data_IF_674550466593
#
_entry.id   IF_674550466593
#
_cell.length_a   1.000
_cell.length_b   1.000
_cell.length_c   1.000
_cell.angle_alpha   90.00
_cell.angle_beta   90.00
_cell.angle_gamma   90.00
#
_symmetry.space_group_name_H-M   'P 1'
#
loop_
_entity.id
_entity.type
_entity.pdbx_description
1 polymer ?
#
# COMPACT_ATOMS: atom_id res chain seq x y z
N UNK A 1 -6.74 46.18 -7.19
CA UNK A 1 -4.76 46.42 -7.48
C UNK A 1 -4.64 45.53 -6.52
N UNK A 2 -5.36 45.19 -5.77
CA UNK A 2 -4.60 43.77 -3.95
C UNK A 2 -4.89 42.45 -4.43
N UNK A 3 -5.70 41.89 -5.24
CA UNK A 3 -5.77 40.32 -5.79
C UNK A 3 -4.66 40.00 -6.44
N UNK A 4 -3.60 40.83 -6.84
CA UNK A 4 -2.38 39.99 -7.30
C UNK A 4 -0.95 39.42 -6.31
N UNK A 5 -0.96 40.01 -5.19
CA UNK A 5 -0.02 39.73 -4.19
C UNK A 5 -0.15 38.46 -3.52
N UNK A 6 -1.20 37.60 -4.05
CA UNK A 6 -1.66 36.80 -2.86
C UNK A 6 -0.80 35.11 -3.51
N UNK A 7 -0.87 35.31 -4.69
CA UNK A 7 -0.30 33.73 -5.75
C UNK A 7 -1.51 32.86 -6.44
N UNK A 8 -2.77 32.94 -5.74
CA UNK A 8 -3.98 32.14 -5.62
C UNK A 8 -4.73 32.36 -6.95
N UNK A 9 -3.90 33.45 -7.97
CA UNK A 9 -5.10 33.43 -9.18
C UNK A 9 -4.74 32.55 -10.81
N UNK A 10 -5.61 31.45 -10.21
CA UNK A 10 -5.27 30.14 -11.51
C UNK A 10 -5.95 30.97 -13.26
N UNK A 11 -4.86 30.42 -14.00
CA UNK A 11 -4.73 30.91 -15.47
C UNK A 11 -6.74 31.12 -16.13
N UNK A 12 -7.40 30.23 -15.27
CA UNK A 12 -9.02 30.13 -15.66
C UNK A 12 -9.55 31.55 -15.14
N UNK A 13 -9.30 31.78 -13.90
CA UNK A 13 -9.78 33.06 -13.43
C UNK A 13 -9.78 34.25 -14.19
N UNK A 14 -8.76 34.10 -14.86
CA UNK A 14 -8.58 35.67 -16.23
C UNK A 14 -9.58 35.61 -17.07
N UNK A 15 -9.93 34.60 -17.59
CA UNK A 15 -11.34 34.46 -18.80
C UNK A 15 -12.33 35.56 -18.10
N UNK A 16 -12.61 35.98 -17.21
CA UNK A 16 -14.08 37.04 -16.76
C UNK A 16 -13.44 38.35 -16.72
N UNK A 17 -11.98 38.93 -16.86
CA UNK A 17 -11.55 40.02 -16.70
C UNK A 17 -11.11 40.54 -18.05
N UNK A 18 -11.89 41.32 -18.79
CA UNK A 18 -11.28 42.27 -20.08
C UNK A 18 -9.71 42.81 -19.85
N UNK A 19 -8.84 41.95 -19.42
CA UNK A 19 -7.34 42.99 -19.87
C UNK A 19 -7.02 42.58 -20.99
N UNK A 20 -6.95 43.52 -22.04
CA UNK A 20 -6.47 43.11 -22.90
C UNK A 20 -4.48 42.72 -22.92
N UNK A 21 -4.61 41.62 -22.88
CA UNK A 21 -2.99 41.03 -21.78
C UNK A 21 -2.93 40.90 -23.69
N UNK A 22 -0.99 41.88 -23.82
CA UNK A 22 -0.48 41.77 -24.68
C UNK A 22 -0.63 40.54 -25.77
N UNK A 23 -0.05 39.97 -27.10
CA UNK A 23 0.00 38.80 -27.29
C UNK A 23 1.57 38.42 -27.27
N UNK A 24 2.24 39.12 -26.57
CA UNK A 24 3.53 38.54 -25.78
C UNK A 24 3.58 37.83 -24.31
N UNK A 25 2.59 38.69 -23.90
CA UNK A 25 2.54 38.13 -22.49
C UNK A 25 1.81 36.47 -22.52
N UNK A 26 0.57 36.70 -23.50
CA UNK A 26 -0.04 35.33 -23.54
C UNK A 26 1.23 34.40 -23.93
N UNK A 27 1.99 34.75 -25.17
CA UNK A 27 3.12 33.63 -25.85
C UNK A 27 4.00 33.50 -24.57
N UNK A 28 4.10 34.08 -24.08
CA UNK A 28 5.21 34.14 -22.13
C UNK A 28 4.48 32.89 -21.58
N UNK A 29 3.30 33.72 -20.86
CA UNK A 29 2.49 32.52 -20.38
C UNK A 29 2.63 30.84 -20.53
N UNK A 30 2.42 30.76 -21.53
CA UNK A 30 2.32 29.55 -22.63
C UNK A 30 3.44 28.88 -22.49
N UNK A 31 4.70 29.38 -22.63
CA UNK A 31 5.82 28.90 -22.69
C UNK A 31 6.25 28.50 -21.34
N UNK A 32 6.19 29.39 -20.36
CA UNK A 32 6.19 28.90 -18.41
C UNK A 32 5.71 27.74 -18.34
N UNK A 33 4.15 27.54 -18.82
CA UNK A 33 3.32 26.59 -18.82
C UNK A 33 4.00 25.17 -19.14
N UNK A 34 4.41 25.35 -20.97
CA UNK A 34 5.33 24.24 -21.18
C UNK A 34 6.13 23.91 -20.61
N UNK A 35 7.06 24.87 -19.74
CA UNK A 35 7.98 24.35 -19.09
C UNK A 35 8.20 24.00 -17.83
N UNK A 36 6.91 24.73 -17.04
CA UNK A 36 6.63 23.86 -15.55
C UNK A 36 6.23 22.23 -15.59
N UNK A 37 5.44 22.17 -17.06
CA UNK A 37 4.55 20.85 -17.34
C UNK A 37 5.72 20.08 -17.38
N UNK A 38 6.82 20.73 -18.18
CA UNK A 38 7.60 19.54 -18.58
C UNK A 38 8.71 19.17 -17.73
N UNK A 39 9.16 20.02 -16.67
CA UNK A 39 10.05 20.10 -15.15
C UNK A 39 9.40 19.16 -14.88
N UNK A 40 8.19 19.27 -14.58
CA UNK A 40 7.72 18.29 -13.36
C UNK A 40 7.38 17.05 -14.31
N UNK A 41 6.81 16.70 -15.28
CA UNK A 41 7.00 15.14 -16.15
C UNK A 41 8.85 14.68 -15.88
N UNK A 42 9.56 15.35 -15.73
CA UNK A 42 11.06 14.61 -15.76
C UNK A 42 11.01 14.38 -14.18
N UNK A 43 10.71 15.60 -13.22
CA UNK A 43 11.04 14.79 -11.93
C UNK A 43 10.28 13.77 -11.64
N UNK A 44 9.11 13.38 -11.81
CA UNK A 44 8.48 12.63 -11.78
C UNK A 44 9.25 10.92 -12.67
N UNK A 45 9.36 11.34 -13.80
CA UNK A 45 9.79 10.41 -14.28
C UNK A 45 10.92 9.67 -13.74
N UNK A 46 11.94 11.13 -13.33
CA UNK A 46 13.30 10.66 -12.47
C UNK A 46 13.03 10.23 -11.40
N UNK A 47 11.88 10.24 -10.43
CA UNK A 47 11.57 9.53 -8.92
C UNK A 47 11.52 8.38 -9.67
N UNK A 48 10.43 8.01 -10.82
CA UNK A 48 10.01 6.59 -10.84
C UNK A 48 11.26 5.97 -11.18
N UNK A 49 12.40 6.37 -12.10
CA UNK A 49 13.41 5.41 -12.31
C UNK A 49 14.26 5.26 -11.21
N UNK A 50 14.46 6.28 -10.53
CA UNK A 50 15.40 5.72 -9.06
C UNK A 50 14.13 5.39 -7.74
N UNK A 51 13.26 4.82 -7.92
CA UNK A 51 12.40 3.98 -7.48
C UNK A 51 12.31 2.70 -7.77
N UNK A 52 12.59 2.40 -9.08
CA UNK A 52 12.96 1.45 -9.90
C UNK A 52 14.18 0.85 -9.91
N UNK A 53 15.06 1.54 -9.64
CA UNK A 53 16.53 1.19 -9.41
C UNK A 53 17.02 0.87 -7.88
N UNK A 54 16.22 1.50 -7.12
CA UNK A 54 16.19 1.07 -5.71
C UNK A 54 15.78 -0.10 -5.65
N UNK A 55 14.25 -1.10 -6.03
CA UNK A 55 13.71 -2.20 -6.62
C UNK A 55 14.13 -3.13 -6.99
N UNK A 56 14.80 -2.81 -7.68
CA UNK A 56 15.88 -3.85 -9.02
C UNK A 56 17.34 -3.94 -7.61
N UNK A 57 17.46 -3.57 -6.88
CA UNK A 57 19.02 -4.07 -5.84
C UNK A 57 18.23 -4.98 -4.96
N UNK A 58 16.95 -5.43 -4.96
CA UNK A 58 16.62 -7.05 -4.60
C UNK A 58 16.28 -7.81 -5.95
N UNK A 59 17.09 -8.86 -5.94
CA UNK A 59 17.17 -9.88 -6.78
C UNK A 59 15.89 -10.90 -6.60
N UNK A 60 14.77 -10.56 -7.09
CA UNK A 60 13.51 -11.36 -6.99
C UNK A 60 13.93 -12.65 -6.66
N UNK A 61 14.48 -13.38 -8.13
CA UNK A 61 15.36 -14.63 -8.49
C UNK A 61 15.84 -15.15 -7.39
N UNK A 62 16.44 -14.59 -7.07
CA UNK A 62 17.88 -15.07 -6.28
C UNK A 62 16.99 -15.42 -4.68
N UNK A 63 16.50 -14.17 -3.75
CA UNK A 63 15.43 -14.68 -2.94
C UNK A 63 14.33 -16.08 -3.04
N UNK A 64 13.86 -16.14 -4.12
CA UNK A 64 12.71 -17.12 -4.40
C UNK A 64 13.67 -18.28 -4.37
N UNK A 65 14.47 -18.73 -5.27
CA UNK A 65 15.30 -19.58 -5.28
C UNK A 65 16.21 -19.98 -3.86
N UNK A 66 16.44 -19.42 -2.82
CA UNK A 66 16.83 -19.49 -1.74
C UNK A 66 16.24 -19.91 -1.01
N UNK A 67 14.94 -19.27 -0.55
CA UNK A 67 13.52 -19.70 0.52
C UNK A 67 13.44 -21.40 -0.29
N UNK A 68 13.32 -21.73 -1.73
CA UNK A 68 12.74 -22.73 -2.01
C UNK A 68 13.97 -23.65 -1.67
N UNK A 69 15.00 -23.63 -1.96
CA UNK A 69 15.98 -24.17 -1.66
C UNK A 69 16.25 -24.63 0.35
N UNK A 70 15.83 -24.01 1.32
CA UNK A 70 15.90 -23.90 2.74
C UNK A 70 14.49 -24.93 2.85
N UNK A 71 13.41 -24.38 2.29
CA UNK A 71 12.18 -25.63 2.18
C UNK A 71 12.04 -26.68 1.62
N UNK A 72 13.30 -27.11 0.74
CA UNK A 72 13.24 -28.39 0.26
C UNK A 72 14.26 -29.48 1.11
N UNK A 73 15.40 -28.40 2.27
CA UNK A 73 16.24 -29.10 2.88
C UNK A 73 15.40 -29.25 4.32
N UNK A 74 14.59 -28.15 4.47
CA UNK A 74 13.66 -28.52 5.63
C UNK A 74 12.19 -29.52 5.87
N UNK A 75 11.85 -30.18 4.26
CA UNK A 75 11.36 -31.07 4.15
C UNK A 75 12.24 -32.39 4.41
N UNK A 76 13.27 -32.50 4.04
CA UNK A 76 13.84 -33.95 3.98
C UNK A 76 14.52 -33.77 5.12
N UNK A 77 14.88 -32.73 5.49
CA UNK A 77 14.77 -33.34 7.45
C UNK A 77 13.90 -33.25 8.13
N UNK A 78 12.42 -33.38 7.67
CA UNK A 78 11.10 -33.33 8.44
C UNK A 78 11.01 -32.34 9.54
N UNK A 79 11.45 -31.16 8.98
CA UNK A 79 10.67 -29.63 9.45
C UNK A 79 9.53 -29.12 8.82
N UNK A 80 8.33 -29.29 9.19
CA UNK A 80 7.08 -29.14 8.43
C UNK A 80 7.25 -27.63 8.94
N UNK A 81 7.22 -27.58 9.80
CA UNK A 81 6.90 -26.42 10.43
C UNK A 81 7.67 -24.97 9.75
N UNK A 82 9.24 -25.12 9.51
CA UNK A 82 10.00 -24.71 8.80
C UNK A 82 9.82 -24.44 7.51
N UNK A 83 9.68 -25.66 6.95
CA UNK A 83 8.91 -25.60 5.25
C UNK A 83 7.50 -24.70 5.12
N UNK A 84 6.54 -24.99 5.77
CA UNK A 84 5.61 -24.15 5.51
C UNK A 84 6.12 -22.60 6.08
N UNK A 85 7.08 -22.09 6.84
CA UNK A 85 7.46 -20.85 6.82
C UNK A 85 7.74 -20.67 6.09
N UNK A 86 8.64 -21.40 5.30
CA UNK A 86 9.84 -20.91 4.21
C UNK A 86 8.84 -20.57 2.91
N UNK A 87 7.86 -21.71 2.48
CA UNK A 87 6.59 -21.35 2.07
C UNK A 87 5.74 -19.94 1.90
N UNK A 88 5.20 -19.58 3.09
CA UNK A 88 4.98 -18.48 2.86
C UNK A 88 5.56 -17.08 2.88
N UNK A 89 6.73 -17.28 3.73
CA UNK A 89 7.87 -16.42 3.10
C UNK A 89 8.10 -16.39 1.61
N UNK A 90 7.91 -17.07 0.77
CA UNK A 90 8.19 -17.07 -0.46
C UNK A 90 6.81 -16.92 -0.92
N UNK A 91 5.70 -16.69 -1.13
CA UNK A 91 4.59 -16.28 -1.34
C UNK A 91 4.68 -14.84 -0.79
N UNK A 92 4.85 -14.44 0.30
CA UNK A 92 4.93 -13.14 0.50
C UNK A 92 5.84 -11.89 0.03
N UNK A 93 7.01 -12.68 -0.38
CA UNK A 93 8.01 -12.17 -0.88
C UNK A 93 7.37 -12.22 -2.68
N UNK A 94 6.86 -13.00 -3.44
CA UNK A 94 6.24 -13.01 -4.42
C UNK A 94 5.76 -11.93 -4.67
N UNK A 95 4.21 -11.99 -3.86
CA UNK A 95 3.20 -10.47 -3.76
C UNK A 95 3.91 -9.26 -3.89
N UNK A 96 4.53 -9.18 -2.95
CA UNK A 96 5.37 -7.82 -2.44
C UNK A 96 5.85 -7.37 -3.38
N UNK A 97 7.00 -8.14 -4.31
CA UNK A 97 8.36 -7.27 -4.95
C UNK A 97 8.08 -7.59 -6.42
N UNK A 98 6.77 -8.59 -6.40
CA UNK A 98 6.20 -8.43 -8.25
C UNK A 98 5.57 -7.11 -8.43
N UNK A 99 6.18 -6.74 -9.94
CA UNK A 99 5.82 -5.48 -10.59
C UNK A 99 5.15 -5.34 -11.36
N UNK A 100 3.73 -6.25 -12.02
CA UNK A 100 3.35 -6.11 -12.69
C UNK A 100 2.07 -5.47 -12.29
N UNK A 101 1.31 -4.93 -11.24
CA UNK A 101 0.34 -4.25 -11.53
C UNK A 101 -0.32 -3.53 -10.45
N UNK A 102 -0.17 -2.07 -10.81
CA UNK A 102 -1.14 -0.97 -9.36
C UNK A 102 -2.13 -1.28 -8.60
N UNK A 103 -2.64 -2.00 -9.44
CA UNK A 103 -4.47 -2.30 -8.93
C UNK A 103 -4.28 -3.74 -8.94
N UNK A 104 -4.86 -4.31 -7.49
CA UNK A 104 -4.69 -5.68 -7.32
C UNK A 104 -6.70 -6.23 -6.97
N UNK A 105 -6.99 -7.67 -6.86
CA UNK A 105 -8.07 -7.54 -6.42
C UNK A 105 -8.16 -7.36 -4.99
N UNK A 106 -9.30 -7.19 -4.21
CA UNK A 106 -9.93 -7.53 -2.78
C UNK A 106 -8.99 -8.39 -2.22
N UNK A 107 -9.51 -9.40 -2.87
CA UNK A 107 -9.40 -11.28 -2.80
C UNK A 107 -7.65 -11.33 -2.26
N UNK A 108 -7.17 -10.64 -3.39
CA UNK A 108 -5.18 -11.01 -3.31
C UNK A 108 -4.64 -10.21 -2.44
N UNK A 109 -5.70 -8.66 -1.96
CA UNK A 109 -4.39 -8.14 -0.66
C UNK A 109 -5.44 -8.68 0.55
N UNK A 110 -6.59 -9.07 0.54
CA UNK A 110 -6.57 -10.72 2.05
C UNK A 110 -6.14 -11.83 1.95
N UNK A 111 -5.53 -12.04 1.15
CA UNK A 111 -4.85 -13.51 1.20
C UNK A 111 -3.11 -13.31 0.81
N UNK A 112 -2.80 -12.06 0.70
CA UNK A 112 -1.63 -11.52 1.24
C UNK A 112 -1.03 -11.31 2.59
N UNK A 113 -2.27 -10.45 2.93
CA UNK A 113 -2.58 -9.98 4.44
C UNK A 113 -2.80 -11.55 5.58
N UNK A 114 -4.05 -12.80 4.78
CA UNK A 114 -3.32 -14.06 5.50
C UNK A 114 -2.09 -14.30 5.53
N UNK A 115 -1.44 -14.61 4.30
CA UNK A 115 -0.03 -15.06 4.36
C UNK A 115 1.30 -14.62 5.70
N UNK A 116 0.68 -12.69 5.41
CA UNK A 116 1.77 -12.03 5.94
C UNK A 116 1.85 -12.38 7.64
N UNK A 117 -0.04 -12.69 7.65
CA UNK A 117 -0.42 -13.03 9.80
C UNK A 117 0.02 -14.39 9.86
N UNK A 118 0.09 -15.59 8.86
CA UNK A 118 0.58 -16.79 8.92
C UNK A 118 2.45 -16.44 9.18
N UNK A 119 3.03 -15.83 8.59
CA UNK A 119 4.49 -15.45 8.99
C UNK A 119 4.26 -15.20 10.49
N UNK A 120 3.99 -13.91 11.06
CA UNK A 120 3.51 -13.58 12.39
C UNK A 120 3.26 -14.22 13.36
N UNK A 121 2.86 -15.29 12.76
CA UNK A 121 2.05 -16.74 13.93
C UNK A 121 3.54 -17.60 14.34
N UNK A 122 4.48 -17.78 13.40
CA UNK A 122 5.89 -18.51 13.65
C UNK A 122 6.46 -17.40 15.02
N UNK A 123 6.49 -16.01 14.86
CA UNK A 123 7.14 -15.43 15.62
C UNK A 123 6.45 -14.96 16.85
N UNK A 124 4.84 -15.41 16.94
CA UNK A 124 4.24 -15.00 18.32
C UNK A 124 3.27 -15.87 18.40
N UNK A 125 3.42 -17.12 18.03
CA UNK A 125 2.53 -18.10 18.33
C UNK A 125 1.44 -18.00 18.19
N UNK A 126 0.44 -19.06 18.91
CA UNK A 126 -1.17 -19.04 18.59
C UNK A 126 -1.65 -17.51 19.25
N UNK A 127 -1.26 -17.13 20.14
CA UNK A 127 -1.04 -15.49 20.67
C UNK A 127 -2.11 -14.61 19.90
N UNK A 128 -1.91 -14.60 18.62
CA UNK A 128 -2.28 -13.21 17.36
C UNK A 128 -3.54 -14.38 16.65
N UNK A 129 -4.25 -13.31 16.31
CA UNK A 129 -5.62 -14.02 15.84
C UNK A 129 -5.96 -12.74 14.84
N UNK A 130 -6.09 -13.28 13.32
CA UNK A 130 -6.55 -12.46 12.45
C UNK A 130 -8.15 -12.84 12.05
N UNK A 131 -9.27 -12.14 12.08
CA UNK A 131 -10.62 -12.46 11.62
C UNK A 131 -10.95 -11.22 10.42
N UNK A 132 -11.73 -12.12 9.63
CA UNK A 132 -12.13 -11.14 8.44
C UNK A 132 -13.59 -11.16 8.68
N UNK A 133 -14.12 -10.15 8.88
CA UNK A 133 -15.75 -9.86 8.86
C UNK A 133 -16.29 -9.99 7.36
N UNK A 134 -17.44 -10.65 6.68
CA UNK A 134 -17.23 -11.51 5.46
C UNK A 134 -19.04 -10.43 5.62
N UNK A 135 -19.20 -9.54 4.70
CA UNK A 135 -20.95 -9.13 4.33
C UNK A 135 -21.44 -10.25 3.54
N UNK A 136 -22.60 -11.01 3.93
CA UNK A 136 -22.89 -12.01 3.34
C UNK A 136 -23.67 -12.00 1.88
N UNK A 137 -24.19 -10.34 1.43
CA UNK A 137 -24.83 -10.60 0.51
C UNK A 137 -23.65 -9.64 -0.62
N UNK A 138 -23.21 -9.47 -0.44
CA UNK A 138 -22.26 -8.66 -1.71
C UNK A 138 -20.97 -9.36 -1.29
N UNK A 139 -20.29 -10.20 -0.64
CA UNK A 139 -18.83 -10.47 -0.64
C UNK A 139 -18.45 -11.24 -1.98
N UNK A 140 -19.36 -11.60 -2.33
CA UNK A 140 -17.88 -12.03 -3.96
C UNK A 140 -18.04 -10.95 -5.14
N UNK A 141 -18.72 -10.19 -4.82
CA UNK A 141 -18.86 -8.56 -5.41
C UNK A 141 -17.74 -8.02 -4.89
N UNK A 142 -17.76 -8.19 -3.73
CA UNK A 142 -16.31 -7.34 -2.76
C UNK A 142 -14.96 -7.87 -3.34
N UNK A 143 -15.03 -9.04 -3.17
CA UNK A 143 -13.53 -9.67 -3.32
C UNK A 143 -12.76 -9.35 -5.11
N UNK A 144 -13.83 -9.32 -5.89
CA UNK A 144 -13.45 -8.59 -7.20
C UNK A 144 -13.00 -7.46 -7.37
N UNK A 145 -13.43 -6.45 -6.43
CA UNK A 145 -13.10 -5.10 -6.73
C UNK A 145 -11.73 -4.67 -6.27
N UNK A 146 -11.14 -3.37 -6.88
CA UNK A 146 -9.94 -3.61 -7.58
C UNK A 146 -9.11 -2.20 -6.49
N UNK A 147 -8.51 -2.50 -5.82
CA UNK A 147 -7.92 -1.59 -5.05
C UNK A 147 -6.54 -1.37 -5.39
N UNK A 148 -5.30 -0.50 -4.79
CA UNK A 148 -4.26 -0.10 -4.67
C UNK A 148 -3.36 -1.22 -4.25
N UNK A 149 -2.61 -1.71 -4.69
CA UNK A 149 -1.65 -2.96 -4.31
C UNK A 149 -0.80 -2.71 -2.94
N UNK A 150 -0.71 -3.29 -2.22
CA UNK A 150 -0.33 -3.12 -0.69
C UNK A 150 -1.18 -1.87 -0.04
N UNK A 151 -2.41 -2.04 -0.01
CA UNK A 151 -3.47 -1.10 0.46
C UNK A 151 -3.73 -1.49 1.98
N UNK A 152 -3.79 -2.74 2.33
CA UNK A 152 -4.17 -3.61 3.43
C UNK A 152 -2.84 -4.18 4.80
N UNK A 153 -1.87 -4.41 3.83
CA UNK A 153 -0.73 -4.74 4.57
C UNK A 153 -0.08 -4.13 5.03
N UNK A 154 0.05 -2.79 4.77
CA UNK A 154 0.52 -1.46 5.88
C UNK A 154 -0.14 -1.27 7.23
N UNK A 155 -1.09 -1.05 6.80
CA UNK A 155 -2.33 -1.10 8.20
C UNK A 155 -2.57 -2.41 9.00
N UNK A 156 -2.12 -3.33 8.64
CA UNK A 156 -2.30 -4.67 9.04
C UNK A 156 -0.65 -4.76 10.37
N UNK A 157 0.29 -4.38 9.57
CA UNK A 157 1.85 -4.28 10.17
C UNK A 157 1.58 -3.44 11.21
N UNK A 158 0.93 -2.16 10.93
CA UNK A 158 0.55 -1.28 11.98
C UNK A 158 0.26 -1.80 13.47
N UNK A 159 -1.31 -2.31 12.87
CA UNK A 159 -1.56 -2.87 14.15
C UNK A 159 -1.09 -4.33 15.15
N UNK A 160 -0.16 -4.73 14.28
CA UNK A 160 0.29 -6.15 14.92
C UNK A 160 1.65 -5.61 15.60
N UNK A 161 2.33 -4.43 15.24
CA UNK A 161 3.40 -4.19 15.65
C UNK A 161 3.27 -3.12 16.73
N UNK A 162 2.71 -2.01 16.58
CA UNK A 162 1.94 -1.29 17.74
C UNK A 162 1.20 -1.61 18.59
N UNK A 163 0.16 -2.47 17.87
CA UNK A 163 -1.19 -2.88 18.97
C UNK A 163 -0.71 -4.04 19.48
N UNK A 164 -0.48 -4.92 19.06
CA UNK A 164 -0.29 -6.36 19.27
C UNK A 164 1.02 -6.92 20.12
N UNK A 165 2.23 -6.21 19.72
CA UNK A 165 3.22 -6.94 20.30
C UNK A 165 3.63 -6.48 21.01
N UNK A 166 3.10 -5.12 22.05
CA UNK A 166 2.84 -4.78 23.39
C UNK A 166 2.14 -5.47 24.06
N UNK A 167 1.43 -5.61 23.71
CA UNK A 167 0.06 -6.57 24.64
C UNK A 167 0.74 -7.98 24.95
N UNK A 168 0.62 -8.20 26.20
CA UNK A 168 0.62 -9.36 26.94
C UNK A 168 -0.02 -10.91 26.88
N UNK A 169 -1.29 -10.12 26.43
CA UNK A 169 -2.17 -11.40 26.83
C UNK A 169 -2.75 -11.77 25.08
N UNK A 170 -3.65 -12.41 24.74
CA UNK A 170 -4.09 -12.92 23.29
C UNK A 170 -4.45 -11.52 22.75
N UNK A 171 -3.93 -11.19 21.43
CA UNK A 171 -4.52 -10.31 20.79
C UNK A 171 -4.88 -10.92 19.41
N UNK A 172 -5.94 -9.66 18.94
CA UNK A 172 -7.17 -9.80 17.33
C UNK A 172 -6.91 -8.64 16.63
N UNK A 173 -6.69 -8.66 15.06
CA UNK A 173 -6.91 -7.76 14.50
C UNK A 173 -8.32 -8.35 13.27
N UNK A 174 -9.01 -7.43 13.11
CA UNK A 174 -10.12 -7.68 12.42
C UNK A 174 -10.26 -6.63 11.13
N UNK A 175 -10.43 -7.55 10.06
CA UNK A 175 -10.37 -6.73 8.85
C UNK A 175 -11.95 -6.88 8.74
N UNK A 176 -12.68 -5.58 8.46
CA UNK A 176 -14.30 -5.31 7.81
C UNK A 176 -14.03 -5.08 6.66
N UNK A 177 -14.98 -5.24 5.73
CA UNK A 177 -15.12 -4.62 4.56
C UNK A 177 -16.67 -4.76 3.99
N UNK A 178 -16.61 -4.07 3.70
CA UNK A 178 -18.84 -3.32 2.95
C UNK A 178 -18.43 -2.53 2.08
N UNK A 179 -19.72 -2.57 1.46
CA UNK A 179 -19.51 -2.18 -0.18
C UNK A 179 -21.15 -1.13 -0.33
N UNK A 180 -20.94 0.32 -0.89
CA UNK A 180 -21.91 0.59 -0.83
C UNK A 180 -22.44 0.99 -2.59
N UNK A 181 -23.20 1.56 -2.79
CA UNK A 181 -23.38 1.80 -4.95
C UNK A 181 -22.05 2.95 -5.23
N UNK A 182 -21.22 3.02 -4.22
CA UNK A 182 -19.97 3.71 -5.15
C UNK A 182 -19.17 3.98 -4.44
N UNK A 183 -18.81 3.11 -2.93
CA UNK A 183 -17.82 3.43 -2.40
C UNK A 183 -17.29 1.51 -1.92
N UNK A 184 -16.25 1.42 -1.38
CA UNK A 184 -15.60 0.37 -0.74
C UNK A 184 -15.10 0.83 0.52
N UNK A 185 -15.80 0.14 2.02
CA UNK A 185 -15.48 0.70 3.36
C UNK A 185 -14.56 -0.78 3.84
N UNK A 186 -13.50 0.06 4.17
CA UNK A 186 -12.25 -1.20 4.60
C UNK A 186 -11.59 -0.32 6.50
N UNK A 187 -12.14 -1.16 7.19
CA UNK A 187 -11.94 -0.73 8.20
C UNK A 187 -11.04 -1.98 8.80
N UNK A 188 -9.73 -1.60 9.36
CA UNK A 188 -8.79 -2.87 10.37
C UNK A 188 -8.96 -1.82 11.51
N UNK A 189 -9.41 -2.91 12.65
CA UNK A 189 -9.41 -2.56 13.86
C UNK A 189 -8.53 -3.94 14.39
N UNK A 190 -7.57 -3.75 15.56
CA UNK A 190 -7.02 -4.41 16.91
C UNK A 190 -7.68 -3.84 18.24
N UNK A 191 -7.31 -5.24 19.15
CA UNK A 191 -7.68 -4.90 20.11
C UNK A 191 -6.32 -4.77 20.98
N UNK A 192 -5.24 -4.16 20.51
CA UNK A 192 -4.22 -3.89 21.17
C UNK A 192 -3.49 -2.77 22.01
N UNK A 193 -3.00 -2.26 22.68
CA UNK A 193 -2.42 -1.11 23.85
C UNK A 193 -3.09 -0.37 23.24
N UNK A 194 -3.61 0.29 21.93
CA UNK A 194 -4.04 1.88 21.32
C UNK A 194 -2.38 2.71 21.35
N UNK A 195 -2.90 3.62 20.58
CA UNK A 195 -1.77 4.95 20.41
C UNK A 195 -1.78 5.55 21.71
N UNK A 196 -0.93 6.16 22.39
CA UNK A 196 -0.68 7.33 23.12
C UNK A 196 -1.17 8.18 22.29
N UNK A 197 -1.83 9.51 22.92
CA UNK A 197 -2.21 10.82 22.46
C UNK A 197 -0.98 11.57 21.70
N UNK A 198 -0.27 11.50 23.07
CA UNK A 198 1.31 12.47 23.08
C UNK A 198 2.19 11.79 21.59
N UNK A 199 2.21 11.12 21.10
CA UNK A 199 2.72 10.44 19.87
C UNK A 199 2.38 10.71 18.10
N UNK A 200 1.11 12.08 18.58
CA UNK A 200 0.18 12.54 16.88
C UNK A 200 0.71 13.69 16.52
N UNK A 201 2.13 14.17 17.26
CA UNK A 201 2.98 15.60 16.82
C UNK A 201 3.58 15.54 15.27
#
# INVERSE_FOLDING_TARGET
>A
MQRFSDGYISLADLNDVEVAISPEFERMARHMNKIVTATRTLDMSKRQAQYRALQNQINPHFLYNTLEGIRSEAIMAGLDNLADMTEALAIFFRYTISKVENLVTVEEELENCATYFKIQQYRFGSRIHLEIEQDEEDWDDILHCMIPKLTLQPILENSIIHGIELKLDEGKVTISISRTKSRLLIKVSDDGVGMNREDTG
#
